data_IF_104924668121
#
_entry.id   IF_104924668121
#
_cell.length_a   1.000
_cell.length_b   1.000
_cell.length_c   1.000
_cell.angle_alpha   90.00
_cell.angle_beta   90.00
_cell.angle_gamma   90.00
#
_symmetry.space_group_name_H-M   'P 1'
#
loop_
_entity.id
_entity.type
_entity.pdbx_description
1 polymer ?
#
# COMPACT_ATOMS: atom_id res chain seq x y z
N UNK A 1 30.06 -17.25 -18.44
CA UNK A 1 31.38 -15.91 -18.79
C UNK A 1 30.85 -15.62 -20.23
N UNK A 2 30.69 -14.39 -20.70
CA UNK A 2 30.33 -13.41 -21.51
C UNK A 2 31.44 -12.57 -22.15
N UNK A 3 32.79 -12.44 -21.15
CA UNK A 3 34.08 -11.68 -21.13
C UNK A 3 35.32 -13.02 -20.88
N UNK A 4 36.46 -12.14 -20.84
CA UNK A 4 37.40 -12.60 -20.48
C UNK A 4 37.68 -12.08 -19.29
N UNK A 5 37.35 -10.81 -19.61
CA UNK A 5 37.71 -9.54 -18.29
C UNK A 5 36.83 -9.84 -17.05
N UNK A 6 36.96 -10.21 -15.96
CA UNK A 6 35.95 -10.52 -14.82
C UNK A 6 35.31 -9.28 -14.53
N UNK A 7 35.73 -8.37 -14.76
CA UNK A 7 34.97 -6.64 -14.18
C UNK A 7 33.55 -6.54 -15.14
N UNK A 8 34.46 -6.76 -16.22
CA UNK A 8 33.53 -6.45 -17.72
C UNK A 8 32.80 -7.27 -17.64
N UNK A 9 32.67 -9.14 -17.63
CA UNK A 9 32.00 -10.25 -17.53
C UNK A 9 30.62 -9.67 -16.36
N UNK A 10 31.23 -9.46 -14.84
CA UNK A 10 30.18 -8.79 -13.76
C UNK A 10 29.19 -8.06 -14.57
N UNK A 11 29.87 -7.15 -15.03
CA UNK A 11 29.13 -5.25 -15.22
C UNK A 11 27.68 -5.79 -16.76
N UNK A 12 28.39 -6.66 -17.02
CA UNK A 12 27.51 -7.36 -18.57
C UNK A 12 26.54 -8.29 -17.97
N UNK A 13 26.57 -8.99 -17.39
CA UNK A 13 25.78 -10.18 -16.69
C UNK A 13 24.94 -9.43 -15.62
N UNK A 14 25.61 -8.65 -14.59
CA UNK A 14 24.64 -7.66 -14.55
C UNK A 14 23.59 -7.02 -14.67
N UNK A 15 23.86 -5.95 -15.56
CA UNK A 15 22.83 -5.37 -16.63
C UNK A 15 22.02 -5.97 -17.13
N UNK A 16 22.25 -7.12 -17.76
CA UNK A 16 21.45 -8.03 -18.70
C UNK A 16 20.52 -9.08 -17.57
N UNK A 17 20.90 -9.75 -16.62
CA UNK A 17 20.06 -10.39 -15.74
C UNK A 17 18.61 -9.36 -14.98
N UNK A 18 19.17 -7.70 -14.72
CA UNK A 18 18.55 -6.54 -13.78
C UNK A 18 17.72 -6.34 -15.55
N UNK A 19 18.35 -6.14 -16.54
CA UNK A 19 17.09 -6.17 -17.86
C UNK A 19 16.10 -7.07 -17.68
N UNK A 20 16.26 -8.54 -17.63
CA UNK A 20 15.30 -9.32 -17.81
C UNK A 20 14.50 -9.76 -16.79
N UNK A 21 15.04 -9.56 -15.44
CA UNK A 21 14.01 -9.54 -14.31
C UNK A 21 13.18 -7.63 -14.18
N UNK A 22 13.65 -6.70 -14.99
CA UNK A 22 12.70 -5.68 -14.72
C UNK A 22 11.60 -5.65 -15.61
N UNK A 23 11.74 -6.58 -17.06
CA UNK A 23 10.98 -7.28 -18.04
C UNK A 23 10.23 -7.84 -17.67
N UNK A 24 10.60 -8.67 -16.24
CA UNK A 24 9.44 -10.01 -16.24
C UNK A 24 8.47 -9.02 -15.30
N UNK A 25 9.24 -8.26 -14.22
CA UNK A 25 8.17 -7.77 -13.29
C UNK A 25 7.38 -6.64 -13.97
N UNK A 26 7.61 -6.08 -15.21
CA UNK A 26 6.61 -5.44 -16.01
C UNK A 26 5.26 -6.07 -16.83
N UNK A 27 5.79 -7.20 -17.01
CA UNK A 27 4.88 -8.73 -17.28
C UNK A 27 3.98 -8.99 -16.16
N UNK A 28 4.53 -9.36 -15.17
CA UNK A 28 3.95 -10.04 -14.15
C UNK A 28 2.73 -9.23 -13.78
N UNK A 29 3.19 -7.44 -13.97
CA UNK A 29 2.39 -6.39 -13.55
C UNK A 29 0.83 -6.19 -14.64
N UNK A 30 1.76 -6.09 -15.72
CA UNK A 30 0.63 -6.04 -16.82
C UNK A 30 -0.64 -7.39 -16.96
N UNK A 31 0.02 -8.51 -16.27
CA UNK A 31 -0.89 -9.52 -16.51
C UNK A 31 -1.87 -9.48 -15.27
N UNK A 32 -1.98 -8.95 -14.14
CA UNK A 32 -2.47 -8.65 -12.68
C UNK A 32 -3.57 -7.22 -13.33
N UNK A 33 -3.14 -6.26 -14.21
CA UNK A 33 -3.66 -5.27 -14.59
C UNK A 33 -3.97 -4.07 -13.36
N UNK A 34 -3.54 -2.71 -14.01
CA UNK A 34 -3.94 -1.56 -13.14
C UNK A 34 -4.95 -1.39 -11.82
N UNK A 35 -4.27 -1.75 -10.54
CA UNK A 35 -4.39 -0.96 -10.16
C UNK A 35 -3.61 0.72 -9.40
N UNK A 36 -4.44 1.31 -9.81
CA UNK A 36 -3.97 2.84 -9.46
C UNK A 36 -3.35 3.00 -8.13
N UNK A 37 -1.83 3.63 -8.96
CA UNK A 37 -1.00 3.52 -7.90
C UNK A 37 -1.26 4.73 -6.93
N UNK A 38 -2.30 5.21 -7.29
CA UNK A 38 -2.66 6.19 -6.11
C UNK A 38 -3.09 6.29 -4.99
N UNK A 39 -3.14 5.46 -4.36
CA UNK A 39 -3.60 4.34 -2.77
C UNK A 39 -2.60 2.73 -3.09
N UNK A 40 -1.54 2.92 -2.79
CA UNK A 40 -1.16 1.69 -2.19
C UNK A 40 -0.99 1.42 -0.77
N UNK A 41 -1.71 0.12 -0.43
CA UNK A 41 -2.47 0.02 0.23
C UNK A 41 -0.80 -0.90 1.09
N UNK A 42 -1.08 -1.20 2.42
CA UNK A 42 -0.03 -1.59 3.38
C UNK A 42 0.36 -2.96 2.89
N UNK A 43 -0.46 -3.79 2.29
CA UNK A 43 0.01 -4.82 1.79
C UNK A 43 0.65 -4.78 0.28
N UNK A 44 0.38 -3.77 -0.74
CA UNK A 44 0.92 -3.51 -1.94
C UNK A 44 2.77 -2.67 -1.51
N UNK A 45 2.83 -2.20 -0.32
CA UNK A 45 3.70 -1.12 0.09
C UNK A 45 4.85 -2.97 0.30
N UNK A 46 4.25 -3.32 1.14
CA UNK A 46 5.13 -4.99 1.31
C UNK A 46 5.67 -5.86 0.35
N UNK A 47 4.66 -5.76 -1.08
CA UNK A 47 4.94 -6.47 -2.01
C UNK A 47 6.19 -5.61 -2.99
N UNK A 48 6.00 -4.52 -3.05
CA UNK A 48 6.36 -3.48 -3.40
C UNK A 48 8.37 -3.80 -2.90
N UNK A 49 8.57 -4.11 -1.41
CA UNK A 49 9.78 -4.25 -1.00
C UNK A 49 9.93 -5.66 -1.20
N UNK A 50 8.92 -6.67 -1.29
CA UNK A 50 9.68 -7.82 -1.89
C UNK A 50 9.73 -8.10 -2.86
N UNK A 51 9.39 -7.26 -3.97
CA UNK A 51 9.94 -7.46 -5.32
C UNK A 51 11.12 -6.82 -5.76
N UNK A 52 11.17 -5.65 -4.53
CA UNK A 52 12.54 -4.99 -4.84
C UNK A 52 13.87 -5.64 -4.81
N UNK A 53 13.81 -6.64 -3.53
CA UNK A 53 14.91 -7.66 -2.93
C UNK A 53 14.84 -8.71 -3.76
N UNK A 54 13.78 -9.13 -4.60
CA UNK A 54 14.24 -10.45 -5.60
C UNK A 54 14.65 -9.77 -6.79
N UNK A 55 14.51 -8.90 -7.09
CA UNK A 55 14.85 -8.26 -8.40
C UNK A 55 16.64 -8.06 -8.37
N UNK A 56 17.02 -7.43 -7.28
CA UNK A 56 18.44 -7.25 -6.43
C UNK A 56 19.21 -8.60 -6.44
N UNK A 57 18.10 -10.11 -5.74
CA UNK A 57 18.69 -11.14 -5.94
C UNK A 57 18.97 -11.87 -7.06
N UNK A 58 18.04 -11.41 -8.08
CA UNK A 58 18.14 -12.19 -9.69
C UNK A 58 19.28 -11.52 -10.05
N UNK A 59 19.35 -10.15 -10.31
CA UNK A 59 20.77 -9.32 -10.49
C UNK A 59 21.88 -9.66 -10.42
N UNK A 60 22.29 -10.23 -8.85
CA UNK A 60 23.18 -10.91 -8.66
C UNK A 60 23.74 -12.36 -8.47
N UNK A 61 22.61 -12.47 -9.11
CA UNK A 61 22.55 -14.29 -9.66
C UNK A 61 24.04 -15.07 -10.27
N UNK A 62 24.57 -15.94 -9.67
CA UNK A 62 25.76 -16.20 -9.89
C UNK A 62 25.81 -17.54 -11.48
N UNK A 63 24.60 -18.17 -10.80
CA UNK A 63 24.03 -19.08 -11.63
C UNK A 63 22.71 -19.25 -12.25
N UNK A 64 22.46 -19.94 -13.25
CA UNK A 64 21.00 -19.73 -14.22
C UNK A 64 19.70 -20.08 -13.41
N UNK A 65 20.34 -21.14 -12.33
CA UNK A 65 18.97 -21.92 -11.79
C UNK A 65 18.75 -20.84 -10.69
N UNK A 66 19.60 -20.29 -10.04
CA UNK A 66 19.73 -19.60 -8.83
C UNK A 66 18.75 -17.73 -9.39
N UNK A 67 19.09 -17.48 -10.84
CA UNK A 67 18.15 -16.67 -11.33
C UNK A 67 16.59 -17.21 -11.93
N UNK A 68 16.63 -18.37 -12.14
CA UNK A 68 15.13 -18.89 -12.55
C UNK A 68 14.37 -19.37 -10.74
N UNK A 69 15.28 -19.53 -10.07
CA UNK A 69 14.40 -19.43 -8.15
C UNK A 69 14.25 -18.12 -8.22
N UNK A 70 15.00 -17.08 -8.42
CA UNK A 70 14.14 -15.52 -8.20
C UNK A 70 12.92 -15.36 -9.10
N UNK A 71 12.91 -15.37 -10.57
CA UNK A 71 11.71 -15.24 -11.42
C UNK A 71 10.87 -16.11 -10.55
N UNK A 72 11.11 -17.02 -10.30
CA UNK A 72 9.37 -18.08 -9.80
C UNK A 72 9.36 -17.42 -8.78
N UNK A 73 10.13 -16.78 -7.80
CA UNK A 73 9.11 -16.86 -6.52
C UNK A 73 8.86 -15.22 -7.02
N UNK A 74 9.30 -14.14 -7.48
CA UNK A 74 8.24 -13.01 -8.20
C UNK A 74 6.47 -13.58 -8.42
N UNK A 75 6.64 -14.78 -9.41
CA UNK A 75 5.69 -15.27 -10.09
C UNK A 75 4.45 -15.98 -9.41
N UNK A 76 5.57 -16.45 -8.00
CA UNK A 76 4.66 -17.15 -7.02
C UNK A 76 4.39 -15.79 -5.94
N UNK A 77 5.03 -14.49 -5.39
CA UNK A 77 4.65 -14.00 -5.09
C UNK A 77 3.25 -13.37 -5.68
N UNK A 78 3.75 -12.75 -6.63
CA UNK A 78 2.26 -12.03 -8.09
C UNK A 78 0.97 -12.81 -7.42
N UNK A 79 1.19 -14.29 -7.85
CA UNK A 79 0.06 -15.18 -7.93
C UNK A 79 -0.64 -15.15 -6.47
N UNK A 80 0.21 -14.98 -5.30
CA UNK A 80 -0.58 -14.90 -3.95
C UNK A 80 -1.06 -13.41 -3.88
N UNK A 81 -0.35 -12.43 -4.39
CA UNK A 81 -1.09 -11.03 -4.64
C UNK A 81 -2.26 -10.91 -5.27
N UNK A 82 -2.26 -11.53 -6.43
CA UNK A 82 -3.68 -11.62 -7.16
C UNK A 82 -4.89 -12.30 -6.44
N UNK A 83 -4.43 -13.42 -5.39
CA UNK A 83 -5.34 -14.87 -5.14
C UNK A 83 -5.70 -13.78 -3.60
N UNK A 84 -4.98 -13.10 -2.95
CA UNK A 84 -5.65 -12.62 -1.99
C UNK A 84 -6.51 -11.54 -2.18
N UNK A 85 -5.95 -10.51 -3.28
CA UNK A 85 -6.63 -9.60 -4.02
C UNK A 85 -8.39 -9.74 -4.40
N UNK A 86 -8.25 -11.63 -5.22
CA UNK A 86 -9.44 -11.65 -5.65
C UNK A 86 -10.72 -12.36 -4.44
N UNK A 87 -9.84 -12.59 -3.45
CA UNK A 87 -10.55 -13.09 -2.03
C UNK A 87 -11.14 -12.25 -1.15
N UNK A 88 -10.41 -11.14 -1.03
CA UNK A 88 -11.04 -10.01 -0.42
C UNK A 88 -12.57 -9.59 -1.04
N UNK A 89 -12.35 -9.72 -2.20
CA UNK A 89 -13.42 -9.06 -2.84
C UNK A 89 -14.64 -10.14 -2.43
N UNK A 90 -14.45 -10.91 -1.75
CA UNK A 90 -15.46 -11.82 -1.49
C UNK A 90 -16.08 -12.31 0.31
N UNK A 91 -15.00 -11.79 0.86
CA UNK A 91 -15.18 -11.89 1.88
C UNK A 91 -14.62 -10.36 2.87
N UNK A 92 -15.88 -9.34 3.16
CA UNK A 92 -15.29 -8.90 4.20
C UNK A 92 -14.49 -9.43 5.53
N UNK A 93 -14.26 -10.31 5.84
CA UNK A 93 -13.79 -11.00 7.36
C UNK A 93 -12.31 -11.23 6.63
N UNK A 94 -11.69 -11.11 5.76
CA UNK A 94 -10.28 -11.55 4.95
C UNK A 94 -10.09 -10.36 4.91
N UNK A 95 -10.63 -9.29 4.57
CA UNK A 95 -10.75 -7.54 3.88
C UNK A 95 -10.10 -6.78 5.41
N UNK A 96 -10.52 -7.20 6.64
CA UNK A 96 -10.22 -6.81 7.72
C UNK A 96 -9.28 -7.69 8.49
N UNK A 97 -8.67 -8.43 7.77
CA UNK A 97 -7.37 -9.12 8.61
C UNK A 97 -6.24 -8.41 7.77
N UNK A 98 -6.55 -8.72 6.46
CA UNK A 98 -5.16 -8.48 5.41
C UNK A 98 -4.92 -6.38 5.48
N UNK A 99 -6.02 -5.80 5.58
CA UNK A 99 -6.05 -4.46 5.77
C UNK A 99 -7.00 -3.98 7.03
N UNK A 100 -6.27 -2.63 7.31
CA UNK A 100 -6.99 -1.97 7.89
C UNK A 100 -8.74 -1.56 7.51
N UNK A 101 -9.07 -1.12 8.47
CA UNK A 101 -10.36 -0.56 8.47
C UNK A 101 -10.06 0.87 8.62
N UNK A 102 -10.86 2.03 7.51
CA UNK A 102 -10.85 2.87 7.81
C UNK A 102 -11.77 3.82 9.22
N UNK A 103 -11.22 4.72 9.54
CA UNK A 103 -11.24 5.13 11.17
C UNK A 103 -12.03 6.33 11.24
N UNK A 104 -13.26 6.66 11.62
CA UNK A 104 -13.92 8.48 11.85
C UNK A 104 -12.94 8.93 13.09
N UNK A 105 -12.28 10.05 12.62
CA UNK A 105 -11.53 10.60 13.53
C UNK A 105 -11.89 11.96 14.48
N UNK A 106 -12.83 12.73 13.20
CA UNK A 106 -13.75 13.66 13.77
C UNK A 106 -15.21 13.55 12.98
N UNK A 107 -16.19 14.06 13.59
CA UNK A 107 -17.57 13.72 13.02
C UNK A 107 -18.31 15.40 13.47
N UNK A 108 -18.48 16.11 12.32
CA UNK A 108 -19.58 17.20 12.37
C UNK A 108 -18.85 18.19 13.49
N UNK A 109 -17.36 18.41 13.35
CA UNK A 109 -16.61 19.36 14.18
C UNK A 109 -16.27 18.86 15.56
N UNK A 110 -16.45 17.49 16.05
CA UNK A 110 -16.55 16.85 17.12
C UNK A 110 -15.13 15.64 17.25
N UNK A 111 -14.13 16.01 18.05
CA UNK A 111 -12.65 15.40 17.70
C UNK A 111 -13.17 13.85 18.55
N UNK A 112 -12.86 13.09 18.04
CA UNK A 112 -13.28 11.48 18.37
C UNK A 112 -12.02 11.08 19.81
N UNK A 113 -11.72 11.60 20.68
CA UNK A 113 -10.54 11.54 21.49
C UNK A 113 -9.90 10.08 21.77
N UNK A 114 -11.50 9.14 21.75
CA UNK A 114 -11.02 7.40 22.01
C UNK A 114 -10.44 7.42 21.03
N UNK A 115 -11.09 7.72 19.78
CA UNK A 115 -10.71 7.12 18.48
C UNK A 115 -8.99 7.18 17.99
N UNK A 116 -8.73 8.51 18.63
CA UNK A 116 -7.49 9.13 18.42
C UNK A 116 -6.39 8.46 19.10
N UNK A 117 -6.47 7.76 20.47
CA UNK A 117 -5.84 6.90 21.89
C UNK A 117 -5.65 5.85 21.04
N UNK A 118 -6.76 5.00 20.45
CA UNK A 118 -6.92 3.51 19.65
C UNK A 118 -6.41 3.26 18.87
N UNK A 119 -6.23 4.19 17.71
CA UNK A 119 -5.20 4.17 16.69
C UNK A 119 -3.68 4.83 16.85
N UNK A 120 -3.29 5.42 18.04
CA UNK A 120 -1.87 6.14 18.54
C UNK A 120 -1.92 7.37 17.03
N UNK A 121 -2.99 8.22 16.92
CA UNK A 121 -2.99 9.10 16.25
C UNK A 121 -2.57 10.31 17.19
N UNK A 122 -1.69 11.27 17.17
CA UNK A 122 -1.84 12.32 18.02
C UNK A 122 -2.48 13.65 17.65
N UNK A 123 -2.81 14.58 18.47
CA UNK A 123 -3.65 15.41 17.91
C UNK A 123 -3.36 16.39 17.09
N UNK A 124 -2.38 17.09 17.21
CA UNK A 124 -1.31 18.18 16.45
C UNK A 124 -1.18 17.59 14.95
N UNK A 125 -1.29 16.14 15.06
CA UNK A 125 -0.99 15.49 13.36
C UNK A 125 -2.46 15.18 12.80
N UNK A 126 -3.51 14.99 13.52
CA UNK A 126 -5.14 15.19 13.30
C UNK A 126 -4.74 16.94 12.31
N UNK A 127 -4.28 17.96 13.56
CA UNK A 127 -4.61 19.59 13.07
C UNK A 127 -3.90 19.36 12.58
N UNK A 128 -2.68 19.16 11.83
CA UNK A 128 -1.80 19.13 10.42
C UNK A 128 -2.25 18.92 9.32
N UNK A 129 -2.75 17.72 9.55
CA UNK A 129 -3.86 17.38 8.17
C UNK A 129 -5.09 18.07 7.81
N UNK A 130 -5.60 18.82 8.70
CA UNK A 130 -6.79 19.43 8.73
C UNK A 130 -5.92 21.08 8.00
N UNK A 131 -4.73 21.45 8.53
CA UNK A 131 -4.17 22.43 7.39
C UNK A 131 -3.66 22.74 6.61
N UNK A 132 -3.16 20.59 6.11
CA UNK A 132 -2.77 21.01 4.76
C UNK A 132 -4.33 20.16 3.60
N UNK A 133 -5.53 20.30 4.59
CA UNK A 133 -6.54 19.80 3.91
C UNK A 133 -7.33 21.86 3.77
N UNK A 134 -6.52 23.05 4.33
CA UNK A 134 -7.02 23.90 3.91
C UNK A 134 -8.40 24.46 5.16
N UNK A 135 -8.53 23.22 5.75
CA UNK A 135 -9.83 23.46 7.10
C UNK A 135 -9.70 24.31 7.85
N UNK A 136 -9.88 25.54 7.47
CA UNK A 136 -9.92 26.48 8.09
C UNK A 136 -11.13 26.86 9.93
N UNK A 137 -11.66 25.58 9.77
CA UNK A 137 -13.09 25.83 11.40
C UNK A 137 -13.08 24.53 11.32
N UNK A 138 -12.64 24.56 12.64
CA UNK A 138 -12.63 22.75 12.96
C UNK A 138 -14.56 22.82 12.89
N UNK A 139 -15.62 23.21 13.20
CA UNK A 139 -16.53 23.39 13.26
C UNK A 139 -17.57 23.14 11.75
N UNK A 140 -16.64 23.36 10.90
CA UNK A 140 -16.85 23.01 9.38
C UNK A 140 -16.33 21.81 8.71
N UNK A 141 -15.77 20.86 9.49
CA UNK A 141 -14.91 19.60 9.21
C UNK A 141 -16.72 18.54 9.74
N UNK A 142 -16.96 17.96 8.28
CA UNK A 142 -17.83 17.21 8.54
C UNK A 142 -17.66 15.93 8.40
N UNK A 143 -16.13 15.38 8.50
CA UNK A 143 -15.81 14.25 8.64
C UNK A 143 -14.23 14.18 8.83
N UNK A 144 -13.40 13.98 9.30
CA UNK A 144 -11.55 13.34 9.30
C UNK A 144 -11.77 11.77 9.50
N UNK A 145 -11.48 11.25 8.56
CA UNK A 145 -10.99 9.84 8.54
C UNK A 145 -9.68 9.16 8.82
N UNK A 146 -8.97 8.49 9.25
CA UNK A 146 -7.99 7.56 9.40
C UNK A 146 -8.15 6.59 7.86
N UNK A 147 -7.70 6.67 6.91
CA UNK A 147 -7.43 5.87 5.66
C UNK A 147 -6.50 4.54 5.94
N UNK A 148 -6.67 3.54 5.64
CA UNK A 148 -6.19 2.52 5.95
C UNK A 148 -4.24 2.27 5.31
N UNK A 149 -3.74 3.24 4.19
CA UNK A 149 -2.49 3.90 4.56
C UNK A 149 -2.12 4.83 5.09
N UNK A 150 -2.43 5.00 6.37
CA UNK A 150 -2.08 5.76 7.48
C UNK A 150 -2.41 7.10 7.08
N UNK A 151 -2.91 7.95 5.76
CA UNK A 151 -2.90 8.99 5.32
C UNK A 151 -4.41 9.62 6.34
N UNK A 152 -4.68 10.89 6.17
CA UNK A 152 -5.90 11.69 7.17
C UNK A 152 -6.70 12.58 5.59
N UNK A 153 -7.51 11.28 5.24
CA UNK A 153 -8.79 11.97 4.66
C UNK A 153 -9.57 13.47 5.31
N UNK A 154 -9.61 14.59 4.92
CA UNK A 154 -10.13 15.62 5.59
C UNK A 154 -11.75 16.26 4.45
N UNK A 155 -13.02 16.19 4.97
CA UNK A 155 -14.11 16.46 4.03
C UNK A 155 -14.67 17.55 5.40
N UNK A 156 -14.55 18.79 4.68
CA UNK A 156 -15.43 20.24 5.04
C UNK A 156 -16.25 20.62 4.04
N UNK A 157 -17.32 21.94 4.50
CA UNK A 157 -18.43 22.40 3.54
C UNK A 157 -19.66 22.37 4.72
N UNK A 158 -20.66 22.71 3.91
CA UNK A 158 -21.90 23.09 4.61
C UNK A 158 -22.26 21.95 4.99
N UNK A 159 -22.45 20.67 4.08
CA UNK A 159 -23.04 19.33 4.17
C UNK A 159 -21.90 18.33 3.37
N UNK A 160 -22.17 17.26 3.47
CA UNK A 160 -21.48 15.90 3.09
C UNK A 160 -22.75 14.64 3.08
N UNK A 161 -22.01 14.54 1.70
CA UNK A 161 -22.79 13.07 1.63
C UNK A 161 -22.72 11.64 2.62
N UNK A 162 -23.53 10.99 2.78
CA UNK A 162 -22.83 9.86 4.24
C UNK A 162 -22.94 8.77 3.51
N UNK A 163 -22.86 8.47 2.18
CA UNK A 163 -22.52 7.51 0.97
C UNK A 163 -20.75 7.61 1.04
N UNK A 164 -20.03 9.07 1.34
CA UNK A 164 -19.02 9.06 1.38
C UNK A 164 -18.16 8.32 2.77
N UNK A 165 -19.20 7.84 3.64
CA UNK A 165 -18.65 7.50 4.84
C UNK A 165 -18.88 5.70 5.09
N UNK A 166 -19.08 5.21 3.76
CA UNK A 166 -19.03 3.92 3.80
C UNK A 166 -17.98 2.97 4.06
N UNK A 167 -18.31 2.03 4.98
CA UNK A 167 -16.90 1.32 4.92
C UNK A 167 -16.04 1.64 5.86
N UNK A 168 -16.43 3.01 7.05
CA UNK A 168 -15.60 3.47 7.71
C UNK A 168 -16.20 3.52 8.94
N UNK A 169 -15.06 2.74 9.87
CA UNK A 169 -15.42 1.99 11.57
C UNK A 169 -15.81 3.52 12.54
N UNK A 170 -17.23 3.26 12.33
CA UNK A 170 -17.60 4.20 13.73
C UNK A 170 -16.83 4.39 15.18
N UNK A 171 -16.97 5.16 15.82
CA UNK A 171 -16.57 5.03 17.13
C UNK A 171 -16.94 3.58 17.92
N UNK A 172 -15.95 2.92 18.24
CA UNK A 172 -16.37 2.10 19.08
C UNK A 172 -16.42 2.67 20.90
N UNK A 173 -17.74 3.22 21.23
CA UNK A 173 -17.73 3.71 22.18
C UNK A 173 -17.91 2.29 23.11
N UNK A 174 -16.53 2.47 24.25
CA UNK A 174 -16.20 1.50 25.23
C UNK A 174 -17.04 1.52 25.78
N UNK A 175 -17.79 0.38 26.44
CA UNK A 175 -18.15 -0.52 27.75
C UNK A 175 -17.19 -0.52 28.55
#
# INVERSE_FOLDING_TARGET
>A
MFFEAPVVDAIAKGALLSGIGLAWIIVLVRIVGLRSFSKLTNFDFVMTIAMGSLLAGSSQSQEWIGFLQTLTAMACLFAVQYSVSRLRRWSPRLDSLVENTPVLLVKDGAVQHDTLRATRVAEEDLMAKLREANALHLPSVRAAVLETTGNISVLYGERMDEALLKGVAPVKHGR
#
